data_IF_732173878374
#
_entry.id   IF_732173878374
#
_cell.length_a   1.000
_cell.length_b   1.000
_cell.length_c   1.000
_cell.angle_alpha   90.00
_cell.angle_beta   90.00
_cell.angle_gamma   90.00
#
_symmetry.space_group_name_H-M   'P 1'
#
loop_
_entity.id
_entity.type
_entity.pdbx_description
1 polymer ?
#
# COMPACT_ATOMS: atom_id res chain seq x y z
N UNK A 1 -11.57 4.94 15.22
CA UNK A 1 -10.22 5.59 14.59
C UNK A 1 -9.12 5.52 15.22
N UNK A 2 -8.58 4.61 15.44
CA UNK A 2 -7.45 4.59 16.06
C UNK A 2 -6.08 5.63 15.66
N UNK A 3 -5.54 6.37 16.69
CA UNK A 3 -4.53 7.43 16.91
C UNK A 3 -3.35 6.55 16.25
N UNK A 4 -2.65 7.67 15.49
CA UNK A 4 -1.25 7.10 14.53
C UNK A 4 -0.61 6.48 16.13
N UNK A 5 -0.19 6.63 16.87
CA UNK A 5 0.91 6.06 17.95
C UNK A 5 0.26 4.67 18.17
N UNK A 6 -0.56 4.36 18.12
CA UNK A 6 -1.24 2.87 18.24
C UNK A 6 -1.66 2.33 17.04
N UNK A 7 -1.75 3.07 15.77
CA UNK A 7 -1.30 2.05 14.45
C UNK A 7 -0.06 1.86 14.61
N UNK A 8 0.94 2.43 15.08
CA UNK A 8 2.54 1.77 14.87
C UNK A 8 2.53 1.28 15.87
N UNK A 9 2.12 1.41 17.02
CA UNK A 9 2.20 0.47 18.24
C UNK A 9 1.63 -0.98 17.55
N UNK A 10 -0.20 -1.66 17.46
CA UNK A 10 -0.12 -2.47 17.02
C UNK A 10 0.31 -3.00 15.54
N UNK A 11 1.38 -2.46 14.90
CA UNK A 11 2.24 -3.17 14.04
C UNK A 11 3.50 -3.49 14.45
N UNK A 12 3.60 -2.66 15.25
CA UNK A 12 4.98 -3.45 16.13
C UNK A 12 4.46 -4.48 16.78
N UNK A 13 3.40 -4.77 17.12
CA UNK A 13 3.13 -5.91 18.18
C UNK A 13 2.70 -7.12 16.99
N UNK A 14 1.96 -6.65 15.94
CA UNK A 14 1.82 -8.16 15.14
C UNK A 14 2.84 -8.38 14.50
N UNK A 15 4.10 -7.37 13.92
CA UNK A 15 5.42 -7.75 13.79
C UNK A 15 6.23 -8.87 14.61
N UNK A 16 5.85 -8.76 16.53
CA UNK A 16 6.67 -9.68 17.34
C UNK A 16 6.31 -10.76 17.04
N UNK A 17 7.16 -11.74 16.55
CA UNK A 17 7.04 -12.98 16.66
C UNK A 17 7.43 -13.61 15.46
N UNK A 18 7.10 -12.67 14.01
CA UNK A 18 7.14 -13.34 12.85
C UNK A 18 7.71 -11.81 12.14
N UNK A 19 9.03 -11.56 12.11
CA UNK A 19 9.23 -10.39 11.01
C UNK A 19 9.70 -10.88 10.01
N UNK A 20 10.20 -12.28 9.47
CA UNK A 20 10.74 -13.55 8.81
C UNK A 20 10.15 -12.89 7.12
N UNK A 21 8.48 -13.20 7.63
CA UNK A 21 7.65 -13.55 6.44
C UNK A 21 7.61 -12.14 5.60
N UNK A 22 7.39 -10.58 6.34
CA UNK A 22 7.04 -9.46 6.24
C UNK A 22 7.96 -9.09 5.53
N UNK A 23 9.57 -9.45 6.10
CA UNK A 23 10.40 -9.16 5.66
C UNK A 23 11.33 -9.58 4.34
N UNK A 24 11.08 -10.68 4.22
CA UNK A 24 10.88 -11.17 2.57
C UNK A 24 10.13 -11.44 1.77
N UNK A 25 9.04 -10.91 2.17
CA UNK A 25 7.73 -10.32 1.50
C UNK A 25 8.26 -9.47 0.86
N UNK A 26 8.56 -7.93 1.42
CA UNK A 26 9.00 -6.34 1.07
C UNK A 26 10.39 -6.95 0.48
N UNK A 27 11.62 -7.60 0.70
CA UNK A 27 12.77 -7.78 -0.22
C UNK A 27 12.40 -8.67 -1.52
N UNK A 28 11.36 -9.62 -1.73
CA UNK A 28 10.76 -10.15 -3.33
C UNK A 28 10.50 -9.03 -3.76
N UNK A 29 9.59 -8.35 -3.27
CA UNK A 29 9.44 -7.04 -4.09
C UNK A 29 9.99 -5.98 -3.85
N UNK A 30 11.00 -6.01 -3.00
CA UNK A 30 12.09 -4.68 -3.81
C UNK A 30 13.31 -5.37 -4.81
N UNK A 31 13.59 -6.42 -4.91
CA UNK A 31 14.49 -7.46 -5.74
C UNK A 31 13.99 -7.46 -6.94
N UNK A 32 12.41 -7.66 -7.32
CA UNK A 32 12.04 -8.13 -8.71
C UNK A 32 11.86 -6.27 -8.96
N UNK A 33 11.68 -5.57 -8.47
CA UNK A 33 11.44 -3.67 -8.57
C UNK A 33 12.98 -3.62 -9.07
N UNK A 34 13.94 -3.32 -8.40
CA UNK A 34 15.50 -3.34 -8.56
C UNK A 34 16.07 -4.18 -9.87
N UNK A 35 16.09 -5.22 -10.03
CA UNK A 35 16.25 -6.20 -11.18
C UNK A 35 15.63 -5.13 -12.37
N UNK A 36 14.38 -5.31 -12.48
CA UNK A 36 13.96 -4.95 -14.02
C UNK A 36 14.26 -3.59 -14.34
N UNK A 37 14.54 -2.96 -12.90
CA UNK A 37 15.11 -1.99 -12.96
C UNK A 37 16.62 -1.49 -13.81
N UNK A 38 17.35 -2.04 -13.76
CA UNK A 38 18.55 -2.33 -14.51
C UNK A 38 19.09 -2.48 -16.00
N UNK A 39 17.66 -3.03 -16.41
CA UNK A 39 17.47 -3.58 -17.94
C UNK A 39 17.04 -2.18 -18.79
N UNK A 40 18.70 -1.88 -19.37
CA UNK A 40 18.14 -0.56 -20.27
C UNK A 40 17.33 -0.08 -21.39
N UNK A 41 16.48 0.98 -21.54
CA UNK A 41 15.63 1.23 -22.38
C UNK A 41 14.50 0.44 -21.84
N UNK A 42 14.88 -0.40 -21.94
CA UNK A 42 12.89 -1.46 -21.69
C UNK A 42 12.16 -1.79 -20.36
N UNK A 43 13.52 -1.43 -19.54
CA UNK A 43 13.39 -2.14 -17.88
C UNK A 43 12.30 -0.78 -17.56
N UNK A 44 11.99 0.54 -17.68
CA UNK A 44 11.06 1.08 -16.99
C UNK A 44 9.58 1.25 -17.53
N UNK A 45 9.59 0.77 -18.88
CA UNK A 45 8.38 0.37 -19.01
C UNK A 45 7.72 -0.80 -18.97
N UNK A 46 8.48 -1.86 -18.58
CA UNK A 46 8.08 -3.54 -17.59
C UNK A 46 8.19 -3.16 -16.47
N UNK A 47 8.46 -2.21 -15.83
CA UNK A 47 8.73 -1.64 -14.28
C UNK A 47 7.38 -1.20 -13.85
N UNK A 48 6.65 -0.29 -14.88
CA UNK A 48 5.37 -0.05 -14.26
C UNK A 48 4.49 -0.60 -14.60
N UNK A 49 4.07 -1.55 -15.89
CA UNK A 49 3.09 -2.64 -15.81
C UNK A 49 3.12 -3.81 -14.99
N UNK A 50 4.70 -4.09 -14.41
CA UNK A 50 4.82 -5.04 -12.93
C UNK A 50 4.54 -4.45 -11.64
N UNK A 51 4.63 -2.79 -11.56
CA UNK A 51 4.66 -2.53 -10.20
C UNK A 51 3.15 -2.74 -9.93
N UNK A 52 2.29 -2.19 -10.67
CA UNK A 52 0.58 -3.03 -9.60
C UNK A 52 0.48 -3.86 -9.73
N UNK A 53 0.68 -5.29 -10.32
CA UNK A 53 0.68 -6.33 -10.17
C UNK A 53 1.44 -6.93 -8.80
N UNK A 54 3.08 -6.10 -8.40
CA UNK A 54 3.56 -6.67 -7.24
C UNK A 54 2.75 -5.88 -6.28
N UNK A 55 2.41 -4.55 -6.53
CA UNK A 55 2.01 -3.29 -5.46
C UNK A 55 0.71 -4.43 -4.65
N UNK A 56 0.08 -4.95 -5.69
CA UNK A 56 -1.49 -5.42 -5.00
C UNK A 56 -1.00 -6.69 -4.49
N UNK A 57 -0.23 -7.79 -4.76
CA UNK A 57 0.29 -8.86 -4.52
C UNK A 57 0.89 -8.60 -2.73
N UNK A 58 1.86 -7.55 -2.69
CA UNK A 58 2.39 -6.79 -1.23
C UNK A 58 1.23 -6.84 -0.44
N UNK A 59 0.29 -5.77 -1.19
CA UNK A 59 -0.72 -5.33 -0.30
C UNK A 59 -1.63 -6.81 0.16
N UNK A 60 -2.05 -7.28 -0.41
CA UNK A 60 -3.07 -8.83 -0.20
C UNK A 60 -1.96 -9.27 0.88
N UNK A 61 -0.51 -9.98 0.74
CA UNK A 61 0.18 -10.46 1.77
C UNK A 61 0.14 -9.74 3.10
N UNK A 62 0.20 -8.10 3.39
CA UNK A 62 0.23 -7.58 4.90
C UNK A 62 -1.51 -7.60 5.32
N UNK A 63 -2.36 -7.55 4.46
CA UNK A 63 -3.71 -7.35 4.53
C UNK A 63 -3.91 -8.90 5.47
N UNK A 64 -3.63 -10.13 4.62
CA UNK A 64 -3.79 -11.25 5.02
C UNK A 64 -3.09 -11.64 6.52
N UNK A 65 -1.47 -10.92 6.11
CA UNK A 65 -0.69 -10.70 7.51
C UNK A 65 -1.34 -10.27 9.15
N UNK A 66 -2.00 -9.49 8.80
CA UNK A 66 -2.67 -8.61 9.26
C UNK A 66 -4.17 -8.88 10.12
N UNK A 67 -4.20 -10.06 9.59
CA UNK A 67 -6.00 -10.76 9.72
C UNK A 67 -5.30 -11.89 10.69
N UNK A 68 -3.94 -11.81 11.07
CA UNK A 68 -3.30 -13.40 11.07
C UNK A 68 -4.15 -14.37 10.56
N UNK A 69 -4.08 -14.74 9.06
CA UNK A 69 -3.80 -15.83 7.86
C UNK A 69 -2.80 -16.48 7.53
N UNK A 70 -1.57 -16.38 8.66
CA UNK A 70 -0.52 -16.76 8.46
C UNK A 70 0.33 -16.63 6.57
N UNK A 71 0.07 -15.97 6.15
CA UNK A 71 0.23 -16.10 4.64
C UNK A 71 1.84 -16.04 4.02
N UNK A 72 1.67 -17.43 3.04
CA UNK A 72 3.15 -17.86 2.55
C UNK A 72 3.44 -16.29 1.34
N UNK A 73 5.21 -16.32 1.56
CA UNK A 73 5.67 -14.89 0.82
C UNK A 73 5.33 -15.13 -0.37
N UNK A 74 4.75 -15.97 -1.27
CA UNK A 74 4.29 -16.37 -2.75
C UNK A 74 3.00 -15.73 -2.71
N UNK A 75 2.24 -14.88 -2.00
CA UNK A 75 1.25 -14.44 -1.83
C UNK A 75 1.77 -12.85 -2.18
N UNK A 76 2.84 -12.42 -2.38
CA UNK A 76 3.47 -11.20 -2.92
C UNK A 76 3.51 -11.08 -4.46
N UNK A 77 3.25 -12.50 -5.27
CA UNK A 77 3.11 -12.85 -6.83
C UNK A 77 1.78 -13.25 -7.05
N UNK A 78 0.56 -12.77 -5.86
CA UNK A 78 -0.62 -13.36 -6.02
C UNK A 78 -1.76 -12.17 -7.51
N UNK A 79 -0.96 -10.91 -7.29
CA UNK A 79 -1.23 -9.73 -8.13
C UNK A 79 -1.23 -10.05 -9.86
N UNK A 80 -0.25 -11.31 -10.44
CA UNK A 80 -0.24 -11.39 -11.43
C UNK A 80 -1.07 -12.11 -11.89
N UNK A 81 -1.54 -12.96 -10.88
CA UNK A 81 -3.14 -13.64 -11.68
C UNK A 81 -4.16 -12.94 -12.36
N UNK A 82 -4.24 -11.35 -12.56
CA UNK A 82 -4.84 -10.61 -12.85
C UNK A 82 -4.01 -9.57 -13.06
N UNK A 83 -2.87 -9.79 -13.79
CA UNK A 83 -1.70 -8.64 -14.24
C UNK A 83 -2.48 -7.39 -14.78
N UNK A 84 -3.22 -7.72 -15.87
CA UNK A 84 -3.64 -6.41 -17.00
C UNK A 84 -4.96 -5.63 -15.97
N UNK A 85 -5.43 -6.17 -15.22
CA UNK A 85 -6.43 -4.96 -14.51
C UNK A 85 -5.51 -4.24 -13.00
N UNK A 86 -4.63 -5.07 -12.85
CA UNK A 86 -3.40 -4.66 -11.36
C UNK A 86 -2.89 -3.50 -12.32
N UNK A 87 -2.51 -3.59 -13.15
CA UNK A 87 -1.55 -2.63 -13.77
C UNK A 87 -2.15 -1.72 -14.41
N UNK A 88 -3.77 -1.66 -15.14
CA UNK A 88 -4.58 -0.69 -15.23
C UNK A 88 -4.91 -0.04 -13.89
N UNK A 89 -4.88 -0.56 -12.87
CA UNK A 89 -5.11 0.52 -11.50
C UNK A 89 -4.26 1.41 -11.06
N UNK A 90 -2.76 0.75 -11.45
CA UNK A 90 -1.40 1.45 -10.96
C UNK A 90 -1.76 2.37 -11.70
N UNK A 91 -1.71 2.16 -13.37
CA UNK A 91 -1.89 3.45 -14.12
C UNK A 91 -3.24 4.71 -13.92
N UNK A 92 -4.11 3.69 -13.87
CA UNK A 92 -4.82 4.76 -12.97
C UNK A 92 -4.69 5.64 -12.01
N UNK A 93 -4.14 5.20 -11.35
CA UNK A 93 -3.47 5.54 -10.00
C UNK A 93 -2.38 6.70 -10.15
N UNK A 94 -1.64 6.33 -11.08
CA UNK A 94 -0.47 7.18 -11.47
C UNK A 94 -0.86 8.29 -12.41
N UNK A 95 -1.78 8.16 -13.15
CA UNK A 95 -2.50 9.18 -14.00
C UNK A 95 -2.78 10.27 -13.42
N UNK A 96 -3.88 9.78 -11.89
CA UNK A 96 -4.37 10.75 -11.50
C UNK A 96 -3.19 11.90 -10.57
N UNK A 97 -2.47 10.79 -10.22
CA UNK A 97 -1.28 11.45 -9.32
C UNK A 97 -0.73 12.59 -9.97
N UNK A 98 -0.34 12.35 -10.72
CA UNK A 98 0.49 13.35 -12.23
C UNK A 98 -0.31 14.59 -11.96
N UNK A 99 -1.94 14.28 -13.11
CA UNK A 99 -2.40 15.58 -12.89
C UNK A 99 -2.74 16.49 -11.61
N UNK A 100 -2.62 15.71 -10.56
CA UNK A 100 -3.15 16.48 -9.47
C UNK A 100 -1.88 17.30 -9.00
N UNK A 101 -0.08 16.73 -9.39
CA UNK A 101 0.83 17.03 -9.16
C UNK A 101 1.18 18.24 -10.33
N UNK A 102 0.78 17.98 -11.22
CA UNK A 102 1.46 19.24 -12.59
C UNK A 102 0.19 20.50 -12.27
N UNK A 103 -1.19 20.51 -11.53
CA UNK A 103 -1.29 21.99 -11.36
C UNK A 103 -0.86 22.25 -9.52
N UNK A 104 -0.67 21.50 -8.95
CA UNK A 104 -0.01 21.90 -7.87
C UNK A 104 0.76 20.55 -6.38
N UNK A 105 2.06 20.78 -5.97
CA UNK A 105 2.31 19.51 -5.50
C UNK A 105 1.85 19.00 -4.01
N UNK A 106 1.56 20.25 -3.65
CA UNK A 106 0.59 19.55 -1.88
C UNK A 106 -0.64 18.98 -2.35
N UNK A 107 -1.78 19.49 -3.13
CA UNK A 107 -3.18 18.40 -3.59
C UNK A 107 -2.61 17.30 -3.86
N UNK A 108 -1.42 16.85 -4.87
CA UNK A 108 -1.08 15.87 -5.95
C UNK A 108 -0.75 14.87 -4.42
N UNK A 109 0.74 15.21 -3.32
CA UNK A 109 0.67 14.42 -2.82
C UNK A 109 -0.77 14.10 -1.57
N UNK A 110 -1.57 14.90 -1.05
CA UNK A 110 -2.82 14.45 -0.67
C UNK A 110 -3.94 13.42 -0.91
N UNK A 111 -3.98 13.72 -2.46
CA UNK A 111 -4.50 13.28 -3.79
C UNK A 111 -4.49 11.91 -3.97
N UNK A 112 -2.61 11.70 -3.82
CA UNK A 112 -1.89 10.65 -3.63
C UNK A 112 -2.26 9.15 -2.64
N UNK A 113 -2.41 9.81 -1.53
CA UNK A 113 -2.66 9.21 -0.53
C UNK A 113 -4.24 8.43 0.06
N UNK A 114 -4.72 9.25 -0.67
CA UNK A 114 -6.39 9.27 -0.84
C UNK A 114 -6.76 8.09 -1.57
N UNK A 115 -6.04 7.74 -2.79
CA UNK A 115 -5.72 6.86 -3.61
C UNK A 115 -5.41 5.76 -3.61
N UNK A 116 -4.19 5.93 -3.02
CA UNK A 116 -3.48 4.13 -2.44
C UNK A 116 -4.36 3.44 -1.54
N UNK A 117 -5.22 3.88 -1.03
CA UNK A 117 -6.58 2.74 -0.42
C UNK A 117 -7.20 2.25 -1.84
N UNK A 118 -7.19 2.61 -2.42
CA UNK A 118 -7.25 1.60 -3.73
C UNK A 118 -6.83 0.10 -4.28
N UNK A 119 -5.93 -0.04 -3.67
CA UNK A 119 -4.89 -1.31 -4.33
C UNK A 119 -5.22 -2.19 -2.90
N UNK A 120 -5.87 -1.59 -1.79
CA UNK A 120 -6.08 -2.19 -0.65
C UNK A 120 -7.91 -2.87 -0.79
N UNK A 121 -8.43 -2.44 -1.38
CA UNK A 121 -9.96 -2.12 -1.57
C UNK A 121 -10.09 -3.45 -2.88
N UNK A 122 -9.09 -2.90 -3.83
CA UNK A 122 -9.40 -4.08 -4.84
C UNK A 122 -8.41 -5.41 -4.44
N UNK A 123 -7.45 -5.71 -3.67
CA UNK A 123 -6.88 -6.67 -3.06
C UNK A 123 -8.50 -7.41 -2.03
N UNK A 124 -9.05 -6.92 -1.61
CA UNK A 124 -10.13 -7.08 -0.53
C UNK A 124 -11.14 -7.86 -1.97
N UNK A 125 -11.61 -7.19 -2.67
CA UNK A 125 -12.39 -7.78 -4.01
C UNK A 125 -11.78 -7.53 -5.41
N UNK A 126 -10.95 -8.57 -5.71
CA UNK A 126 -10.31 -8.15 -7.12
C UNK A 126 -11.82 -8.15 -8.15
N UNK A 127 -12.59 -8.83 -7.89
CA UNK A 127 -13.64 -8.97 -9.36
C UNK A 127 -14.50 -7.59 -9.00
N UNK A 128 -13.90 -6.64 -8.26
CA UNK A 128 -14.42 -5.18 -8.75
C UNK A 128 -13.90 -4.60 -9.53
N UNK A 129 -14.40 -3.72 -10.64
CA UNK A 129 -13.53 -2.92 -11.49
C UNK A 129 -12.76 -1.50 -11.10
N UNK A 130 -11.77 -1.48 -11.51
CA UNK A 130 -10.93 -0.18 -11.76
C UNK A 130 -11.34 1.30 -11.09
N UNK A 131 -12.20 2.16 -11.71
CA UNK A 131 -13.07 2.85 -11.83
C UNK A 131 -13.81 2.77 -9.74
N UNK A 132 -14.48 1.52 -9.60
CA UNK A 132 -15.10 1.45 -8.50
C UNK A 132 -14.07 1.31 -7.44
N UNK A 133 -13.40 0.50 -7.36
CA UNK A 133 -12.22 0.73 -6.03
C UNK A 133 -11.83 2.33 -6.24
N UNK A 134 -11.15 2.60 -7.44
CA UNK A 134 -10.74 3.95 -6.84
C UNK A 134 -11.71 5.14 -6.52
N UNK A 135 -13.03 5.13 -6.67
CA UNK A 135 -13.87 6.03 -6.25
C UNK A 135 -14.60 5.59 -4.64
N UNK A 136 -14.45 4.27 -4.53
CA UNK A 136 -14.24 3.48 -2.96
C UNK A 136 -13.80 4.49 -2.19
N UNK A 137 -12.13 4.06 -2.56
CA UNK A 137 -10.85 4.84 -2.30
C UNK A 137 -11.28 6.19 -1.92
N UNK A 138 -11.60 6.98 -2.81
CA UNK A 138 -11.79 8.42 -2.31
C UNK A 138 -13.51 9.00 -1.29
N UNK A 139 -14.09 8.02 -1.21
CA UNK A 139 -14.96 7.74 -0.64
C UNK A 139 -14.50 7.33 0.55
N UNK A 140 -14.27 6.38 1.64
CA UNK A 140 -14.16 5.81 2.39
C UNK A 140 -12.59 6.69 3.04
N UNK A 141 -11.56 7.19 2.21
CA UNK A 141 -11.05 8.07 2.87
C UNK A 141 -11.01 9.77 2.99
N UNK A 142 -12.34 10.20 2.47
CA UNK A 142 -12.81 11.69 3.03
C UNK A 142 -12.69 11.54 4.42
N UNK A 143 -12.58 13.29 4.98
CA UNK A 143 -11.39 13.01 6.21
C UNK A 143 -10.96 12.53 6.94
N UNK A 144 -9.97 11.61 6.44
CA UNK A 144 -8.83 11.03 7.28
C UNK A 144 -7.36 10.87 6.17
N UNK A 145 -7.72 11.56 5.02
CA UNK A 145 -6.00 11.96 4.30
C UNK A 145 -5.10 12.84 5.38
N UNK A 146 -5.52 13.60 6.12
CA UNK A 146 -4.43 14.45 7.14
C UNK A 146 -3.99 13.67 7.76
N UNK A 147 -5.32 12.90 8.43
CA UNK A 147 -4.52 11.41 9.36
C UNK A 147 -3.36 11.24 8.54
N UNK A 148 -3.50 10.16 7.52
CA UNK A 148 -3.01 9.38 7.01
C UNK A 148 -1.81 10.57 6.01
N UNK A 149 -1.53 11.39 6.22
CA UNK A 149 -0.61 12.79 5.44
C UNK A 149 0.45 12.36 6.64
N UNK A 150 -0.06 12.57 7.98
CA UNK A 150 0.47 12.72 9.73
C UNK A 150 1.22 11.35 9.45
N UNK A 151 0.37 10.14 9.63
CA UNK A 151 1.00 9.07 9.49
C UNK A 151 2.49 8.63 8.96
N UNK A 152 2.20 8.81 7.26
CA UNK A 152 3.47 9.03 7.08
C UNK A 152 4.92 9.69 7.16
N UNK A 153 4.21 11.16 7.58
CA UNK A 153 5.46 12.08 8.17
C UNK A 153 6.00 11.59 10.03
N UNK A 154 5.20 10.61 10.45
CA UNK A 154 5.43 10.11 11.88
C UNK A 154 7.08 9.28 11.58
N UNK A 155 6.91 8.36 10.24
CA UNK A 155 7.86 7.83 9.73
C UNK A 155 9.25 8.54 9.02
N UNK A 156 8.98 9.95 8.88
CA UNK A 156 10.22 10.57 8.20
C UNK A 156 11.76 10.58 8.63
N UNK A 157 11.43 10.37 10.19
CA UNK A 157 12.80 10.06 11.29
C UNK A 157 13.74 9.16 11.18
N UNK A 158 12.54 8.00 10.78
CA UNK A 158 13.05 6.38 10.77
C UNK A 158 13.72 6.43 9.83
N UNK A 159 12.71 7.31 8.87
CA UNK A 159 13.52 6.85 7.19
C UNK A 159 15.22 7.39 6.93
N UNK A 160 14.96 8.76 7.72
CA UNK A 160 16.46 9.60 7.43
C UNK A 160 17.42 8.38 8.06
N UNK A 161 17.23 7.94 9.65
CA UNK A 161 17.98 6.93 10.27
C UNK A 161 18.36 5.79 9.82
N UNK A 162 17.16 5.43 8.99
CA UNK A 162 17.10 4.14 8.00
C UNK A 162 18.21 3.76 6.77
N UNK A 163 18.62 5.46 6.18
CA UNK A 163 19.53 5.64 5.10
C UNK A 163 21.08 5.75 5.78
N UNK A 164 21.35 6.35 6.92
CA UNK A 164 22.42 6.07 7.42
C UNK A 164 23.46 4.88 7.28
N UNK A 165 23.36 3.63 8.18
CA UNK A 165 23.41 2.73 7.38
C UNK A 165 23.14 2.24 5.77
N UNK A 166 23.87 2.50 4.84
CA UNK A 166 23.76 2.66 3.29
C UNK A 166 22.05 1.74 3.41
N UNK A 167 21.24 2.44 3.70
CA UNK A 167 20.00 1.73 3.77
C UNK A 167 19.57 0.50 3.91
N UNK A 168 20.23 -0.27 4.96
CA UNK A 168 19.97 -1.01 5.65
C UNK A 168 18.95 -1.27 6.70
N UNK A 169 18.53 -0.26 7.42
CA UNK A 169 17.59 -0.08 8.11
C UNK A 169 15.91 -0.04 7.26
N UNK A 170 15.91 -0.05 6.11
CA UNK A 170 14.82 -0.21 5.45
C UNK A 170 14.20 -1.86 5.29
N UNK A 171 15.12 -2.80 5.47
CA UNK A 171 15.03 -4.31 6.08
C UNK A 171 13.97 -3.86 6.66
N UNK A 172 13.62 -3.59 7.90
CA UNK A 172 13.15 -3.67 8.86
C UNK A 172 11.87 -2.05 8.80
N UNK A 173 12.17 -1.13 8.43
CA UNK A 173 11.15 0.20 8.22
C UNK A 173 10.04 -0.49 7.40
N UNK A 174 9.73 -0.90 5.98
CA UNK A 174 9.55 -1.10 5.16
C UNK A 174 8.53 -2.11 5.68
N UNK A 175 8.80 -3.11 6.40
CA UNK A 175 7.45 -4.38 6.37
C UNK A 175 6.52 -3.34 7.80
N UNK A 176 7.59 -2.76 8.41
CA UNK A 176 6.75 -2.13 9.63
C UNK A 176 5.77 -1.03 8.99
N UNK A 177 5.84 -0.19 8.19
CA UNK A 177 5.56 1.14 7.45
C UNK A 177 3.94 0.39 6.96
N UNK A 178 4.04 -0.78 5.71
CA UNK A 178 3.69 -1.61 4.93
C UNK A 178 2.20 -2.50 5.99
N UNK A 179 2.71 -3.17 7.38
CA UNK A 179 1.56 -3.70 8.38
C UNK A 179 0.76 -2.30 8.93
N UNK A 180 1.49 -0.61 9.19
CA UNK A 180 0.69 0.23 9.83
C UNK A 180 0.03 0.68 8.94
N UNK A 181 0.01 0.63 6.96
CA UNK A 181 -0.57 1.40 6.13
C UNK A 181 -2.26 0.52 6.17
N UNK A 182 -1.51 -0.76 6.29
CA UNK A 182 -3.08 -1.89 6.35
C UNK A 182 -3.43 -1.70 7.68
N UNK A 183 -3.23 -1.44 8.59
CA UNK A 183 -3.45 -1.38 9.45
C UNK A 183 -4.58 -0.38 9.69
N UNK A 184 -4.44 1.26 9.10
CA UNK A 184 -4.70 1.96 8.72
C UNK A 184 -5.94 2.12 7.66
N UNK A 185 -6.09 0.95 6.45
CA UNK A 185 -6.70 0.95 6.19
C UNK A 185 -8.02 0.29 7.00
N UNK A 186 -7.63 -1.23 7.17
CA UNK A 186 -8.53 -1.63 8.05
C UNK A 186 -9.48 -0.74 9.33
N UNK A 187 -8.73 -0.30 10.11
CA UNK A 187 -9.87 0.94 10.88
C UNK A 187 -10.59 2.21 9.94
N UNK A 188 -9.86 2.34 8.75
CA UNK A 188 -10.80 2.98 7.95
C UNK A 188 -11.99 2.51 7.37
N UNK A 189 -11.89 0.93 6.91
CA UNK A 189 -12.86 0.37 6.05
C UNK A 189 -14.29 0.31 7.52
N UNK A 190 -13.25 -0.50 8.82
CA UNK A 190 -14.37 -0.25 10.04
C UNK A 190 -15.30 0.91 10.27
N UNK A 191 -14.88 2.24 9.89
CA UNK A 191 -15.04 3.38 10.41
C UNK A 191 -15.89 3.64 9.24
N UNK A 192 -15.75 3.48 8.43
CA UNK A 192 -17.05 3.74 7.22
C UNK A 192 -17.91 2.96 6.68
N UNK A 193 -18.03 2.12 7.04
CA UNK A 193 -19.07 0.80 7.20
C UNK A 193 -20.00 1.47 8.69
N UNK A 194 -18.98 1.47 10.14
CA UNK A 194 -19.95 1.92 11.04
C UNK A 194 -20.66 2.89 11.06
N UNK A 195 -20.48 4.04 10.12
CA UNK A 195 -20.57 5.62 9.84
C UNK A 195 -21.72 5.65 8.35
N UNK A 196 -22.06 3.99 8.02
CA UNK A 196 -22.83 4.06 6.26
C UNK A 196 -22.39 4.75 5.35
N UNK A 197 -20.78 4.77 5.57
CA UNK A 197 -20.15 5.55 4.33
C UNK A 197 -20.64 4.56 3.44
N UNK A 198 -19.93 3.05 3.26
CA UNK A 198 -20.52 1.93 2.37
C UNK A 198 -21.19 1.03 3.10
N UNK A 199 -21.20 -0.16 2.81
CA UNK A 199 -21.39 -1.38 2.84
C UNK A 199 -20.64 -2.25 3.20
N UNK A 200 -20.65 -3.89 3.81
CA UNK A 200 -19.39 -4.70 3.82
C UNK A 200 -19.25 -5.52 2.44
N UNK A 201 -20.42 -5.73 1.72
CA UNK A 201 -20.69 -5.91 0.36
C UNK A 201 -19.86 -5.09 -0.61
N UNK A 202 -19.54 -4.08 -0.35
CA UNK A 202 -18.78 -2.87 -1.46
C UNK A 202 -16.84 -3.58 -0.94
N UNK A 203 -17.01 -4.31 -0.25
CA UNK A 203 -15.40 -5.28 -0.36
C UNK A 203 -15.22 -6.06 -0.44
#
# INVERSE_FOLDING_TARGET
MLENKELRAMARTQLNGNWLKPILACLIYAAIVFILSWIPCVGPIITILIAGPLMIGLVTFTLKFCRAEDPNVEVVLSGFKNAINCAGLYLWYMLWTLLWSLLLIIPGIVKAYGYMMSFYIYADNPDMGIKKAFDLSKKISYGYRGKLFLLTLSFIGWAILATIPFCLGYIWLMPYMQITFTNFYQELKKESIKNGVCTAEEF
#
